data_IF_471836188650
#
_entry.id   IF_471836188650
#
_cell.length_a   1.000
_cell.length_b   1.000
_cell.length_c   1.000
_cell.angle_alpha   90.00
_cell.angle_beta   90.00
_cell.angle_gamma   90.00
#
_symmetry.space_group_name_H-M   'P 1'
#
loop_
_entity.id
_entity.type
_entity.pdbx_description
1 polymer ?
#
# COMPACT_ATOMS: atom_id res chain seq x y z
N UNK A 1 38.38 49.72 26.88
CA UNK A 1 37.57 48.69 26.51
C UNK A 1 36.09 48.63 26.23
N UNK A 2 35.64 48.42 24.86
CA UNK A 2 34.64 48.59 24.03
C UNK A 2 33.68 47.92 24.52
N UNK A 3 32.30 48.25 24.84
CA UNK A 3 31.24 47.31 25.14
C UNK A 3 30.24 47.56 23.81
N UNK A 4 30.54 45.98 23.69
CA UNK A 4 29.95 45.05 22.03
C UNK A 4 28.44 44.89 22.79
N UNK A 5 27.34 45.38 22.50
CA UNK A 5 25.76 45.68 22.70
C UNK A 5 25.90 44.40 21.32
N UNK A 6 25.24 43.06 21.82
CA UNK A 6 24.20 42.61 21.08
C UNK A 6 22.94 42.86 21.08
N UNK A 7 22.17 42.90 20.33
CA UNK A 7 20.37 43.01 20.30
C UNK A 7 19.83 41.70 19.55
N UNK A 8 19.09 41.18 20.70
CA UNK A 8 18.91 39.42 20.12
C UNK A 8 17.64 39.16 19.19
N UNK A 9 17.17 37.97 18.85
CA UNK A 9 16.05 37.59 18.31
C UNK A 9 16.07 37.59 16.96
N UNK A 10 15.69 36.54 15.95
CA UNK A 10 14.47 35.77 15.24
C UNK A 10 14.17 34.78 15.92
N UNK A 11 13.59 34.06 16.70
CA UNK A 11 13.10 32.71 16.84
C UNK A 11 12.63 32.46 15.43
N UNK A 12 12.79 31.56 14.78
CA UNK A 12 12.32 30.82 13.63
C UNK A 12 11.95 29.24 14.42
N UNK A 13 11.11 29.14 14.66
CA UNK A 13 10.47 27.68 14.87
C UNK A 13 9.20 27.71 14.27
N UNK A 14 9.20 27.65 12.93
CA UNK A 14 8.10 26.68 12.27
C UNK A 14 7.90 25.44 12.13
N UNK A 15 7.28 24.98 12.96
CA UNK A 15 6.82 23.63 13.64
C UNK A 15 6.42 23.09 12.15
N UNK A 16 7.40 21.61 11.77
CA UNK A 16 6.45 21.00 10.69
C UNK A 16 6.89 19.58 11.30
N UNK A 17 6.42 19.21 12.19
CA UNK A 17 5.95 17.44 12.42
C UNK A 17 6.81 16.49 11.99
N UNK A 18 6.79 16.44 13.23
CA UNK A 18 7.05 14.72 13.90
C UNK A 18 7.34 13.96 12.90
N UNK A 19 8.47 13.57 12.96
CA UNK A 19 9.39 12.36 12.29
C UNK A 19 9.65 11.49 13.58
N UNK A 20 8.69 11.53 14.44
CA UNK A 20 8.83 10.08 15.61
C UNK A 20 7.77 9.63 16.17
N UNK A 21 7.64 8.33 15.18
CA UNK A 21 7.02 7.35 15.57
C UNK A 21 7.35 6.15 14.69
N UNK A 22 8.47 5.81 13.89
CA UNK A 22 8.76 4.46 13.69
C UNK A 22 9.19 3.36 14.99
N UNK A 23 7.97 3.56 15.75
CA UNK A 23 8.30 2.22 17.05
C UNK A 23 7.05 1.31 16.94
N UNK A 24 6.62 0.95 15.61
CA UNK A 24 6.64 -0.46 15.35
C UNK A 24 6.52 -0.38 13.93
N UNK A 25 7.20 -1.47 12.95
CA UNK A 25 7.74 -1.71 11.86
C UNK A 25 6.37 -2.24 11.25
N UNK A 26 5.75 -1.51 10.28
CA UNK A 26 4.48 -1.63 9.29
C UNK A 26 4.54 -0.56 8.59
N UNK A 27 3.30 -0.35 7.96
CA UNK A 27 3.31 0.51 6.57
C UNK A 27 3.04 1.91 6.97
N UNK A 28 2.85 2.59 6.70
CA UNK A 28 2.04 4.31 7.35
C UNK A 28 0.81 3.74 7.38
N UNK A 29 0.00 5.07 8.17
CA UNK A 29 -1.51 4.50 8.33
C UNK A 29 -2.35 5.97 8.23
N UNK A 30 -1.34 7.28 7.61
CA UNK A 30 -1.76 8.67 7.19
C UNK A 30 -1.83 8.68 6.03
N UNK A 31 -1.87 7.49 4.89
CA UNK A 31 -2.16 8.06 3.42
C UNK A 31 -3.34 8.86 3.08
N UNK A 32 -2.63 9.45 2.35
CA UNK A 32 -4.14 9.87 1.96
C UNK A 32 -4.69 8.93 1.04
N UNK A 33 -6.42 8.99 0.45
CA UNK A 33 -7.23 8.32 -0.03
C UNK A 33 -6.75 8.41 -1.31
N UNK A 34 -6.03 9.48 -1.67
CA UNK A 34 -5.67 9.49 -3.19
C UNK A 34 -4.93 8.96 -3.77
N UNK A 35 -3.52 9.29 -2.80
CA UNK A 35 -2.13 8.49 -2.90
C UNK A 35 -2.16 6.64 -2.74
N UNK A 36 -3.01 6.81 -1.68
CA UNK A 36 -3.33 5.13 -1.59
C UNK A 36 -4.04 4.72 -2.73
N UNK A 37 -5.25 5.38 -3.86
CA UNK A 37 -5.60 4.76 -4.72
C UNK A 37 -4.53 4.93 -5.99
N UNK A 38 -3.96 5.92 -6.47
CA UNK A 38 -2.97 5.81 -7.21
C UNK A 38 -1.98 4.74 -7.19
N UNK A 39 -1.42 4.08 -5.58
CA UNK A 39 -0.96 2.89 -5.52
C UNK A 39 -1.55 1.77 -5.86
N UNK A 40 -2.71 1.71 -5.62
CA UNK A 40 -3.45 0.22 -5.45
C UNK A 40 -3.95 0.32 -7.07
N UNK A 41 -4.29 1.67 -7.57
CA UNK A 41 -4.17 0.81 -9.09
C UNK A 41 -3.28 0.88 -9.97
N UNK A 42 -2.17 1.36 -9.32
CA UNK A 42 -1.10 0.66 -10.07
C UNK A 42 -0.58 -0.77 -10.34
N UNK A 43 -1.57 -1.54 -10.09
CA UNK A 43 -1.40 -3.26 -10.02
C UNK A 43 -1.69 -3.66 -11.53
N UNK A 44 -2.21 -2.58 -12.65
CA UNK A 44 -2.11 -3.16 -13.65
C UNK A 44 -0.73 -3.37 -14.42
N UNK A 45 0.02 -2.67 -13.75
CA UNK A 45 1.26 -2.91 -13.88
C UNK A 45 1.76 -4.42 -13.96
N UNK A 46 1.27 -5.32 -13.16
CA UNK A 46 1.64 -6.79 -13.38
C UNK A 46 1.19 -7.29 -14.33
N UNK A 47 0.16 -7.27 -14.93
CA UNK A 47 -0.46 -7.85 -16.05
C UNK A 47 0.29 -6.98 -17.35
N UNK A 48 0.91 -6.33 -17.21
CA UNK A 48 2.48 -5.56 -18.48
C UNK A 48 3.14 -6.97 -18.45
N UNK A 49 3.23 -7.58 -17.26
CA UNK A 49 4.29 -8.41 -17.16
C UNK A 49 4.49 -9.40 -18.61
N UNK A 50 5.30 -10.24 -18.70
CA UNK A 50 5.29 -11.59 -20.20
C UNK A 50 4.76 -12.64 -19.01
N UNK A 51 3.91 -13.44 -19.82
CA UNK A 51 3.63 -14.64 -18.66
C UNK A 51 4.28 -16.01 -18.37
N UNK A 52 5.76 -15.87 -19.64
CA UNK A 52 6.88 -16.95 -19.32
C UNK A 52 8.08 -16.48 -18.83
N UNK A 53 7.74 -15.04 -18.08
CA UNK A 53 8.83 -14.60 -17.81
C UNK A 53 8.58 -14.37 -16.08
N UNK A 54 8.65 -15.55 -15.10
CA UNK A 54 8.60 -15.91 -13.66
C UNK A 54 9.38 -14.32 -13.06
N UNK A 55 10.70 -14.40 -13.54
CA UNK A 55 11.24 -13.46 -12.15
C UNK A 55 10.96 -12.04 -12.95
N UNK A 56 10.49 -11.59 -13.94
CA UNK A 56 9.74 -10.01 -14.35
C UNK A 56 8.44 -10.23 -13.48
N UNK A 57 7.36 -11.07 -13.15
CA UNK A 57 6.33 -11.38 -12.72
C UNK A 57 6.34 -11.06 -11.36
N UNK A 58 7.46 -11.72 -10.49
CA UNK A 58 7.88 -11.76 -9.20
C UNK A 58 8.38 -10.40 -9.32
N UNK A 59 9.15 -9.35 -9.92
CA UNK A 59 9.48 -8.45 -9.25
C UNK A 59 8.64 -7.26 -9.81
N UNK A 60 7.70 -7.34 -10.77
CA UNK A 60 6.73 -6.45 -10.87
C UNK A 60 5.68 -6.60 -9.37
N UNK A 61 5.31 -7.88 -8.93
CA UNK A 61 4.62 -8.09 -7.64
C UNK A 61 5.75 -6.94 -6.34
N UNK A 62 6.53 -7.14 -6.43
CA UNK A 62 7.44 -6.90 -5.47
C UNK A 62 7.43 -5.38 -5.08
N UNK A 63 7.29 -4.98 -6.79
CA UNK A 63 7.56 -3.61 -6.90
C UNK A 63 6.32 -2.77 -6.50
N UNK A 64 4.93 -3.28 -7.08
CA UNK A 64 3.92 -3.12 -6.30
C UNK A 64 3.55 -3.14 -5.10
N UNK A 65 4.46 -4.36 -4.61
CA UNK A 65 3.87 -4.24 -2.55
C UNK A 65 4.83 -2.77 -2.10
N UNK A 66 5.68 -3.17 -2.97
CA UNK A 66 6.65 -1.86 -1.85
C UNK A 66 5.80 -0.91 -1.72
N UNK A 67 5.68 -0.26 -3.11
CA UNK A 67 4.87 0.93 -3.16
C UNK A 67 3.94 1.15 -2.49
N UNK A 68 3.06 -0.13 -2.55
CA UNK A 68 1.79 0.22 -1.50
C UNK A 68 1.75 0.21 0.00
N UNK A 69 3.58 -0.72 0.62
CA UNK A 69 3.79 -0.27 1.96
C UNK A 69 4.58 1.12 1.97
N UNK A 70 5.33 1.65 1.10
CA UNK A 70 5.51 2.95 0.84
C UNK A 70 4.49 4.05 1.42
N UNK A 71 3.55 3.79 0.57
CA UNK A 71 2.49 5.00 0.92
C UNK A 71 1.69 4.81 1.78
N UNK A 72 1.01 3.45 2.17
CA UNK A 72 0.58 2.77 3.58
C UNK A 72 -1.24 2.92 3.12
N UNK A 73 -1.78 2.92 4.33
CA UNK A 73 -2.80 3.18 4.05
C UNK A 73 -3.56 4.25 5.01
N UNK A 74 -4.89 4.79 4.20
CA UNK A 74 -5.72 5.83 5.21
C UNK A 74 -5.97 5.06 6.62
N UNK A 75 -6.17 6.69 7.11
CA UNK A 75 -6.57 6.35 8.65
C UNK A 75 -7.91 6.03 9.15
N UNK A 76 -8.76 5.93 8.02
CA UNK A 76 -10.13 5.71 8.60
C UNK A 76 -10.15 4.20 7.79
N UNK A 77 -9.44 3.46 7.43
CA UNK A 77 -9.16 2.13 6.53
C UNK A 77 -10.12 1.45 8.35
N UNK A 78 -11.08 -0.04 7.93
CA UNK A 78 -11.41 -0.78 8.83
C UNK A 78 -10.25 -1.60 9.13
N UNK A 79 -10.15 -1.78 10.59
CA UNK A 79 -8.56 -2.97 11.48
C UNK A 79 -8.64 -4.14 10.79
N UNK A 80 -9.75 -4.91 9.66
CA UNK A 80 -9.42 -6.06 9.58
C UNK A 80 -9.41 -5.95 7.59
N UNK A 81 -9.82 -4.41 7.03
CA UNK A 81 -9.44 -4.42 6.32
C UNK A 81 -7.37 -3.70 6.10
N UNK A 82 -6.96 -3.55 7.19
CA UNK A 82 -5.39 -2.92 7.53
C UNK A 82 -4.79 -4.30 7.67
N UNK A 83 -5.34 -5.33 8.38
CA UNK A 83 -4.75 -6.99 8.29
C UNK A 83 -4.62 -7.15 6.82
N UNK A 84 -5.87 -6.83 5.96
CA UNK A 84 -5.94 -7.44 4.81
C UNK A 84 -4.65 -6.68 4.14
N UNK A 85 -4.52 -5.82 4.02
CA UNK A 85 -3.36 -4.86 3.41
C UNK A 85 -2.06 -5.62 4.02
N UNK A 86 -1.73 -5.61 4.74
CA UNK A 86 -0.25 -6.22 5.42
C UNK A 86 -0.12 -7.44 4.97
N UNK A 87 -1.21 -8.41 5.36
CA UNK A 87 -1.10 -9.98 4.60
C UNK A 87 -0.93 -10.10 3.13
N UNK A 88 -1.62 -8.81 2.39
CA UNK A 88 -1.22 -8.60 0.88
C UNK A 88 -0.03 -8.00 0.65
N UNK A 89 0.19 -6.94 0.86
CA UNK A 89 1.70 -6.69 0.54
C UNK A 89 3.06 -7.57 0.91
N UNK A 90 2.85 -8.60 2.16
CA UNK A 90 4.20 -9.18 2.60
C UNK A 90 3.76 -10.47 1.67
N UNK A 91 2.86 -10.90 0.93
CA UNK A 91 2.76 -12.41 0.30
C UNK A 91 3.31 -11.66 -1.14
N UNK A 92 3.07 -10.65 -1.60
CA UNK A 92 3.40 -9.90 -3.03
C UNK A 92 5.08 -9.80 -2.84
N UNK A 93 5.15 -9.25 -1.99
CA UNK A 93 6.42 -8.87 -1.58
C UNK A 93 7.72 -9.83 -0.85
N UNK A 94 7.05 -11.08 -0.62
CA UNK A 94 8.01 -12.18 -1.09
C UNK A 94 7.77 -13.06 -1.87
N UNK A 95 7.32 -12.78 -3.04
CA UNK A 95 7.10 -13.52 -4.63
C UNK A 95 8.61 -13.84 -4.96
N UNK A 96 8.94 -14.68 -5.35
CA UNK A 96 10.08 -14.95 -6.63
C UNK A 96 9.36 -16.08 -7.47
N UNK A 97 10.76 -15.84 -8.39
CA UNK A 97 10.23 -16.86 -10.12
C UNK A 97 9.75 -17.94 -9.23
N UNK A 98 10.59 -19.16 -8.29
CA UNK A 98 10.79 -20.43 -8.19
C UNK A 98 9.10 -20.04 -7.34
N UNK A 99 8.93 -19.62 -6.75
CA UNK A 99 7.22 -19.68 -5.80
C UNK A 99 6.17 -19.28 -7.32
N UNK A 100 6.13 -18.64 -8.16
CA UNK A 100 5.43 -19.16 -9.43
C UNK A 100 5.80 -20.03 -10.65
N UNK A 101 6.60 -20.48 -10.35
CA UNK A 101 6.93 -22.01 -11.25
C UNK A 101 6.72 -22.93 -10.29
N UNK A 102 6.41 -23.37 -8.88
CA UNK A 102 6.43 -24.42 -8.46
C UNK A 102 5.03 -24.90 -7.89
N UNK A 103 4.21 -25.46 -7.81
CA UNK A 103 2.98 -25.78 -7.82
C UNK A 103 2.72 -26.09 -6.09
N UNK A 104 3.79 -26.62 -5.36
CA UNK A 104 3.45 -26.50 -3.95
C UNK A 104 4.10 -25.26 -3.30
N UNK A 105 4.40 -24.33 -4.08
CA UNK A 105 5.00 -23.25 -3.63
C UNK A 105 3.35 -22.06 -3.89
N UNK A 106 2.93 -22.27 -4.75
CA UNK A 106 1.67 -21.42 -5.19
C UNK A 106 0.50 -22.02 -4.16
N UNK A 107 0.62 -23.15 -4.06
CA UNK A 107 -0.43 -24.37 -2.95
C UNK A 107 -0.06 -23.03 -1.52
N UNK A 108 1.21 -23.38 -1.11
CA UNK A 108 1.70 -22.55 0.37
C UNK A 108 1.11 -20.74 0.19
N UNK A 109 1.25 -20.48 -0.64
CA UNK A 109 0.93 -19.10 -1.12
C UNK A 109 -0.71 -19.44 -0.84
N UNK A 110 -1.27 -20.02 -1.44
CA UNK A 110 -2.69 -19.75 -1.36
C UNK A 110 -3.13 -20.51 -0.12
N UNK A 111 -2.64 -21.29 0.68
CA UNK A 111 -3.13 -21.82 2.36
C UNK A 111 -2.84 -20.83 3.51
N UNK A 112 -2.00 -19.91 2.99
CA UNK A 112 -1.67 -18.22 4.06
C UNK A 112 -2.86 -17.50 3.40
N UNK A 113 -3.00 -17.51 2.10
CA UNK A 113 -3.92 -16.58 1.68
C UNK A 113 -5.69 -17.29 2.03
N UNK A 114 -5.61 -18.47 2.41
CA UNK A 114 -7.23 -19.07 3.09
C UNK A 114 -7.22 -18.49 4.62
N UNK A 115 -6.21 -18.51 5.46
CA UNK A 115 -6.01 -18.50 6.92
C UNK A 115 -6.10 -17.11 7.15
N UNK A 116 -6.38 -16.01 6.35
CA UNK A 116 -6.52 -14.49 6.13
C UNK A 116 -7.47 -14.43 5.74
N UNK A 117 -8.36 -15.48 4.61
CA UNK A 117 -9.36 -14.45 3.47
C UNK A 117 -10.40 -13.72 3.83
N UNK A 118 -10.79 -13.81 5.23
CA UNK A 118 -11.88 -12.86 5.75
C UNK A 118 -11.21 -11.32 5.51
N UNK A 119 -9.92 -11.12 5.80
CA UNK A 119 -8.97 -9.80 6.01
C UNK A 119 -8.52 -9.26 4.73
N UNK A 120 -8.06 -10.16 3.88
CA UNK A 120 -7.97 -9.73 2.63
C UNK A 120 -9.38 -9.47 1.72
N UNK A 121 -10.40 -10.05 2.19
CA UNK A 121 -11.21 -9.35 1.30
C UNK A 121 -11.94 -8.67 1.93
N UNK A 122 -11.80 -8.16 3.20
CA UNK A 122 -12.21 -6.95 3.72
C UNK A 122 -11.20 -5.88 2.75
N UNK A 123 -10.00 -5.97 3.03
CA UNK A 123 -9.35 -4.80 2.36
C UNK A 123 -9.31 -5.04 0.72
N UNK A 124 -9.58 -6.15 0.24
CA UNK A 124 -9.93 -5.87 -1.38
C UNK A 124 -11.58 -5.14 -1.66
N UNK A 125 -12.56 -5.03 -0.29
CA UNK A 125 -13.98 -4.08 -0.85
C UNK A 125 -13.69 -2.87 -0.38
N UNK A 126 -13.03 -2.79 0.97
CA UNK A 126 -12.20 -1.69 1.18
C UNK A 126 -11.44 -1.00 -0.25
N UNK A 127 -10.87 -0.94 -0.94
CA UNK A 127 -9.49 -0.61 -1.68
C UNK A 127 -10.81 -0.65 -3.00
N UNK A 128 -11.35 -1.32 -3.42
CA UNK A 128 -12.68 -1.17 -4.68
C UNK A 128 -14.00 -0.17 -4.06
N UNK A 129 -14.24 -0.26 -2.70
CA UNK A 129 -15.10 0.97 -2.72
C UNK A 129 -14.71 2.56 -2.23
N UNK A 130 -13.36 2.81 -1.80
CA UNK A 130 -12.86 3.84 -1.53
C UNK A 130 -11.76 4.47 -3.38
N UNK A 131 -11.39 3.36 -3.86
CA UNK A 131 -10.53 3.57 -5.22
C UNK A 131 -12.08 3.79 -5.98
N UNK A 132 -12.91 3.01 -5.80
CA UNK A 132 -14.00 3.51 -7.33
C UNK A 132 -14.62 4.77 -7.07
N UNK A 133 -14.00 5.66 -6.11
CA UNK A 133 -15.14 6.94 -6.05
C UNK A 133 -14.96 7.91 -7.17
N UNK A 134 -13.22 7.53 -7.62
CA UNK A 134 -12.98 8.48 -8.03
C UNK A 134 -13.12 8.19 -9.47
N UNK A 135 -13.32 6.86 -9.94
CA UNK A 135 -14.29 6.60 -11.17
C UNK A 135 -15.70 7.06 -11.00
N UNK A 136 -15.89 8.27 -11.69
CA UNK A 136 -17.16 8.27 -12.10
C UNK A 136 -17.56 7.34 -13.71
N UNK A 137 -18.65 6.29 -12.78
CA UNK A 137 -18.76 5.43 -13.51
C UNK A 137 -20.37 5.92 -14.13
N UNK A 138 -20.17 6.34 -15.07
CA UNK A 138 -21.65 6.78 -15.82
C UNK A 138 -23.09 5.97 -15.63
N UNK A 139 -23.80 6.49 -14.84
CA UNK A 139 -25.31 6.44 -14.70
C UNK A 139 -25.65 5.21 -16.13
N UNK A 140 -25.76 3.74 -16.06
CA UNK A 140 -25.90 3.23 -17.33
C UNK A 140 -27.69 3.20 -16.86
N UNK A 141 -28.52 3.88 -17.84
CA UNK A 141 -29.75 4.37 -17.63
C UNK A 141 -30.87 3.07 -17.82
N UNK A 142 -30.16 2.20 -17.62
CA UNK A 142 -30.90 0.36 -18.58
C UNK A 142 -31.59 -0.42 -17.19
N UNK A 143 -32.45 0.03 -16.61
CA UNK A 143 -33.22 -1.18 -15.78
C UNK A 143 -34.36 -1.20 -15.95
N UNK A 144 -35.73 -1.19 -17.03
CA UNK A 144 -36.80 -1.50 -16.68
C UNK A 144 -37.47 -2.03 -17.94
#
# INVERSE_FOLDING_TARGET
MTRIKRPAAAVGAAVLLAFSLSACGGAPTDASEEDFCEAYNGISALGEADAEDYEAQAEAANEYADELEEVGTPEDIPDDARKGFEVYVEVFGDLNADDLEDEDAQKAIEDKYEDDEDDVAAFSAYAGETCAADVELPEDPAAS
#
